data_IF_722301734409
#
_entry.id   IF_722301734409
#
_cell.length_a   1.000
_cell.length_b   1.000
_cell.length_c   1.000
_cell.angle_alpha   90.00
_cell.angle_beta   90.00
_cell.angle_gamma   90.00
#
_symmetry.space_group_name_H-M   'P 1'
#
loop_
_entity.id
_entity.type
_entity.pdbx_description
1 polymer ?
#
# COMPACT_ATOMS: atom_id res chain seq x y z
N UNK A 1 1.30 3.88 18.43
CA UNK A 1 1.21 4.46 16.94
C UNK A 1 0.18 4.62 16.20
N UNK A 2 -0.37 5.73 15.73
CA UNK A 2 -1.73 6.07 14.86
C UNK A 2 -1.67 5.28 13.74
N UNK A 3 -2.72 4.85 13.05
CA UNK A 3 -2.47 4.14 11.84
C UNK A 3 -1.98 5.35 10.88
N UNK A 4 -2.15 4.76 9.27
CA UNK A 4 -2.07 6.12 8.43
C UNK A 4 -3.37 7.10 8.19
N UNK A 5 -3.42 8.46 8.45
CA UNK A 5 -4.44 8.66 7.86
C UNK A 5 -5.52 8.69 6.85
N UNK A 6 -4.66 8.83 5.61
CA UNK A 6 -5.30 8.03 4.58
C UNK A 6 -5.71 6.67 4.61
N UNK A 7 -5.27 5.69 5.48
CA UNK A 7 -5.81 4.41 5.22
C UNK A 7 -7.30 4.25 6.26
N UNK A 8 -7.11 5.32 7.19
CA UNK A 8 -8.45 5.18 7.76
C UNK A 8 -9.81 6.05 7.06
N UNK A 9 -9.07 6.71 6.46
CA UNK A 9 -10.44 7.42 5.28
C UNK A 9 -10.74 7.01 4.55
N UNK A 10 -9.41 5.99 3.76
CA UNK A 10 -10.23 5.61 2.84
C UNK A 10 -10.93 3.85 3.33
N UNK A 11 -10.28 3.50 4.37
CA UNK A 11 -11.16 2.13 4.65
C UNK A 11 -12.09 2.21 5.27
N UNK A 12 -13.06 3.20 5.77
CA UNK A 12 -13.94 3.38 6.43
C UNK A 12 -15.36 3.45 5.34
N UNK A 13 -14.56 3.81 3.98
CA UNK A 13 -15.67 3.75 3.25
C UNK A 13 -15.46 2.84 2.33
N UNK A 14 -14.81 1.24 2.77
CA UNK A 14 -15.20 0.19 2.11
C UNK A 14 -15.48 -0.82 2.98
N UNK A 15 -16.28 -1.37 2.28
CA UNK A 15 -17.02 -2.96 3.36
C UNK A 15 -15.56 -4.14 3.27
N UNK A 16 -15.53 -4.05 5.28
CA UNK A 16 -14.07 -4.95 5.16
C UNK A 16 -14.13 -6.66 4.83
N UNK A 17 -12.68 -6.55 4.06
CA UNK A 17 -12.56 -8.04 3.60
C UNK A 17 -10.84 -8.35 3.63
N UNK A 18 -10.29 -9.15 3.00
CA UNK A 18 -9.18 -9.19 3.67
C UNK A 18 -8.32 -8.29 2.66
N UNK A 19 -7.60 -7.99 3.58
CA UNK A 19 -6.56 -6.65 3.26
C UNK A 19 -5.23 -7.31 3.23
N UNK A 20 -4.75 -7.15 2.15
CA UNK A 20 -2.44 -7.20 2.87
C UNK A 20 -1.63 -6.01 2.63
N UNK A 21 -1.25 -6.34 3.86
CA UNK A 21 -0.42 -4.69 4.29
C UNK A 21 1.22 -5.59 3.90
N UNK A 22 2.06 -5.07 3.15
CA UNK A 22 3.23 -5.40 2.27
C UNK A 22 4.15 -4.23 2.80
N UNK A 23 5.30 -4.80 3.54
CA UNK A 23 6.05 -4.04 4.15
C UNK A 23 5.42 -3.31 5.32
N UNK A 24 4.81 -3.95 5.94
CA UNK A 24 3.76 -3.41 7.25
C UNK A 24 4.94 -2.95 9.02
N UNK A 25 5.99 -2.77 8.89
CA UNK A 25 6.90 -2.68 9.80
C UNK A 25 5.99 -2.95 11.28
N UNK A 26 5.97 -1.94 11.89
CA UNK A 26 5.57 -2.53 13.37
C UNK A 26 4.18 -2.82 13.27
N UNK A 27 3.26 -2.62 12.16
CA UNK A 27 2.02 -3.12 11.77
C UNK A 27 1.07 -2.21 12.63
N UNK A 28 1.26 -0.80 12.44
CA UNK A 28 -0.12 0.06 12.72
C UNK A 28 -1.16 0.52 11.94
N UNK A 29 -0.81 -0.50 10.84
CA UNK A 29 -1.72 -0.46 9.49
C UNK A 29 -2.37 -1.15 9.72
N UNK A 30 -1.98 -2.43 10.13
CA UNK A 30 -2.26 -4.17 9.91
C UNK A 30 -3.48 -4.18 11.83
N UNK A 31 -3.00 -3.44 12.59
CA UNK A 31 -3.47 -3.29 13.46
C UNK A 31 -5.03 -2.47 13.82
N UNK A 32 -4.99 -1.42 12.84
CA UNK A 32 -6.14 -0.48 13.04
C UNK A 32 -7.26 -1.69 12.08
N UNK A 33 -6.46 -2.14 10.96
CA UNK A 33 -7.40 -2.65 10.29
C UNK A 33 -8.43 -4.06 10.88
N UNK A 34 -7.48 -4.71 11.39
CA UNK A 34 -7.90 -5.97 11.90
C UNK A 34 -8.89 -5.29 13.35
N UNK A 35 -8.72 -4.37 14.10
CA UNK A 35 -10.10 -3.58 14.83
C UNK A 35 -11.31 -3.46 14.14
N UNK A 36 -11.10 -3.23 13.10
CA UNK A 36 -12.03 -2.50 12.29
C UNK A 36 -12.91 -3.83 11.39
N UNK A 37 -12.73 -4.53 11.34
CA UNK A 37 -13.41 -6.04 10.57
C UNK A 37 -12.83 -6.12 9.57
N UNK A 38 -11.47 -6.30 9.42
CA UNK A 38 -10.60 -6.47 8.28
C UNK A 38 -9.88 -7.59 8.50
N UNK A 39 -10.17 -8.80 7.39
CA UNK A 39 -9.12 -9.96 7.82
C UNK A 39 -7.46 -9.52 7.30
N UNK A 40 -6.78 -9.47 8.21
CA UNK A 40 -4.93 -9.15 7.33
C UNK A 40 -4.88 -9.82 7.05
N UNK A 41 -3.37 -10.18 6.17
CA UNK A 41 -2.33 -10.39 6.16
C UNK A 41 -0.85 -9.23 5.86
N UNK A 42 -0.10 -9.79 7.15
CA UNK A 42 0.75 -8.53 6.55
C UNK A 42 2.25 -9.49 6.48
N UNK A 43 3.22 -8.68 5.69
CA UNK A 43 4.45 -9.16 5.30
C UNK A 43 5.48 -7.99 6.06
N UNK A 44 6.30 -8.10 6.38
CA UNK A 44 7.47 -7.82 6.71
C UNK A 44 8.98 -8.17 6.59
N UNK A 45 10.23 -8.38 6.33
CA UNK A 45 11.26 -8.94 7.08
C UNK A 45 12.06 -8.67 7.58
N UNK A 46 11.88 -7.92 8.96
CA UNK A 46 11.57 -8.16 10.53
C UNK A 46 10.89 -8.87 10.89
N UNK A 47 10.74 -9.74 11.85
CA UNK A 47 9.95 -10.42 13.06
C UNK A 47 8.60 -9.42 13.74
N UNK A 48 8.09 -9.86 13.33
CA UNK A 48 6.66 -8.71 14.05
C UNK A 48 5.51 -9.75 14.47
N UNK A 49 4.96 -9.92 15.32
CA UNK A 49 3.98 -10.33 16.29
C UNK A 49 1.86 -9.51 16.22
N UNK A 50 1.78 -9.33 15.50
CA UNK A 50 0.61 -8.84 15.40
C UNK A 50 -0.88 -9.30 16.27
N UNK A 51 -1.62 -9.35 17.15
CA UNK A 51 -2.67 -10.34 17.52
C UNK A 51 -3.75 -10.12 16.36
N UNK A 52 -4.47 -11.30 15.92
CA UNK A 52 -5.82 -11.20 15.01
C UNK A 52 -4.89 -10.73 13.53
N UNK A 53 -3.76 -10.72 13.47
CA UNK A 53 -3.01 -10.58 12.16
C UNK A 53 -2.21 -12.06 11.57
N UNK A 54 -2.83 -12.18 10.57
CA UNK A 54 -1.85 -13.57 9.84
C UNK A 54 -0.39 -12.89 9.47
N UNK A 55 0.60 -12.62 10.11
CA UNK A 55 2.09 -12.45 9.66
C UNK A 55 2.89 -13.18 9.48
N UNK A 56 3.76 -12.66 7.89
CA UNK A 56 4.78 -13.41 7.22
C UNK A 56 6.00 -12.87 7.91
N UNK A 57 7.09 -13.47 8.07
CA UNK A 57 8.44 -12.76 8.22
C UNK A 57 8.73 -13.34 6.75
N UNK A 58 8.89 -12.56 5.92
CA UNK A 58 9.16 -12.82 4.49
C UNK A 58 10.04 -11.46 3.94
N UNK A 59 11.47 -11.19 2.67
CA UNK A 59 11.44 -10.55 2.46
C UNK A 59 11.52 -10.16 1.02
N UNK A 60 10.47 -9.12 0.64
CA UNK A 60 9.51 -8.82 -0.50
C UNK A 60 10.62 -8.78 -1.37
N UNK A 61 12.25 -8.15 -1.35
CA UNK A 61 12.69 -7.62 -2.60
C UNK A 61 13.22 -9.02 -3.10
N UNK A 62 13.84 -10.43 -2.09
CA UNK A 62 13.76 -11.49 -2.82
C UNK A 62 12.55 -12.85 -3.00
N UNK A 63 11.89 -12.07 -3.17
CA UNK A 63 10.31 -12.90 -3.53
C UNK A 63 9.98 -13.56 -2.45
N UNK A 64 10.29 -13.70 -1.37
CA UNK A 64 9.49 -15.06 -0.59
C UNK A 64 8.20 -14.88 -0.52
N UNK A 65 7.72 -13.80 -0.46
CA UNK A 65 6.33 -13.66 -0.60
C UNK A 65 5.72 -13.88 -1.61
N UNK A 66 4.43 -14.60 -2.15
CA UNK A 66 4.16 -14.71 -3.23
C UNK A 66 2.60 -13.93 -3.06
N UNK A 67 1.74 -12.99 -3.95
CA UNK A 67 0.78 -12.21 -3.75
C UNK A 67 0.15 -13.34 -4.70
N UNK A 68 -0.98 -13.56 -3.84
CA UNK A 68 -2.13 -14.47 -4.92
C UNK A 68 -2.78 -13.83 -4.91
N UNK A 69 -2.90 -14.37 -7.22
CA UNK A 69 -3.93 -13.42 -7.76
C UNK A 69 -5.38 -13.35 -6.97
N UNK A 70 -6.22 -12.20 -7.65
CA UNK A 70 -7.67 -12.26 -7.32
C UNK A 70 -7.93 -12.34 -6.14
N UNK A 71 -7.28 -12.00 -5.15
CA UNK A 71 -7.55 -12.61 -3.48
C UNK A 71 -8.01 -11.16 -2.66
N UNK A 72 -7.56 -10.25 -3.08
CA UNK A 72 -7.22 -9.43 -2.16
C UNK A 72 -8.67 -8.07 -2.31
N UNK A 73 -9.31 -7.48 -1.28
CA UNK A 73 -10.22 -6.27 -1.46
C UNK A 73 -9.09 -5.23 -1.03
N UNK A 74 -8.24 -5.22 -0.56
CA UNK A 74 -7.01 -4.12 -0.07
C UNK A 74 -5.78 -4.54 -0.44
N UNK A 75 -4.68 -3.94 -0.77
CA UNK A 75 -3.21 -3.77 -0.68
C UNK A 75 -2.82 -2.39 -0.24
N UNK A 76 -1.90 -2.78 0.84
CA UNK A 76 -1.40 -1.56 1.45
C UNK A 76 -0.37 -1.36 1.19
N UNK A 77 0.96 -0.35 0.60
CA UNK A 77 2.09 0.19 0.56
C UNK A 77 2.59 1.03 1.09
N UNK A 78 2.88 1.16 2.46
CA UNK A 78 3.24 2.21 2.62
C UNK A 78 4.63 3.05 3.46
N UNK A 79 5.01 4.36 2.45
CA UNK A 79 6.90 3.88 3.18
C UNK A 79 8.19 2.96 2.73
N UNK A 80 7.32 2.42 1.41
CA UNK A 80 7.79 1.08 0.83
C UNK A 80 8.16 1.31 -0.87
N UNK A 81 8.89 1.35 -1.34
CA UNK A 81 9.06 1.11 -2.68
C UNK A 81 10.03 -0.26 -3.41
N UNK A 82 9.19 -0.53 -4.25
CA UNK A 82 9.73 -1.94 -4.84
C UNK A 82 8.91 -2.40 -6.52
N UNK A 83 9.45 -1.32 -7.09
CA UNK A 83 9.16 -1.24 -8.54
C UNK A 83 8.07 -2.37 -9.49
N UNK A 84 9.19 -3.62 -9.41
CA UNK A 84 8.62 -4.85 -10.08
C UNK A 84 7.58 -5.59 -8.75
N UNK A 85 7.23 -4.70 -7.63
CA UNK A 85 5.97 -5.63 -7.31
C UNK A 85 4.42 -4.79 -7.65
N UNK A 86 4.36 -3.89 -8.68
CA UNK A 86 3.00 -3.21 -8.90
C UNK A 86 2.51 -3.98 -9.44
N UNK A 87 3.43 -5.19 -10.67
CA UNK A 87 2.34 -5.99 -11.20
C UNK A 87 1.84 -6.89 -10.24
N UNK A 88 2.27 -7.41 -9.36
CA UNK A 88 2.05 -8.16 -8.64
C UNK A 88 0.58 -8.22 -7.30
N UNK A 89 1.16 -6.70 -7.45
CA UNK A 89 -0.05 -5.87 -6.83
C UNK A 89 -1.45 -5.93 -7.13
N UNK A 90 -1.30 -5.45 -8.75
CA UNK A 90 -2.29 -4.73 -9.45
C UNK A 90 -3.13 -6.81 -9.53
N UNK A 91 -2.67 -7.12 -10.28
CA UNK A 91 -2.79 -8.82 -10.02
C UNK A 91 -3.70 -9.54 -8.96
N UNK A 92 -2.83 -8.95 -7.43
CA UNK A 92 -3.82 -9.75 -6.51
C UNK A 92 -4.82 -8.82 -6.19
N UNK A 93 -5.60 -7.74 -6.78
CA UNK A 93 -6.24 -7.73 -5.81
C UNK A 93 -7.56 -7.95 -6.67
N UNK A 94 -8.46 -8.33 -6.61
CA UNK A 94 -9.84 -8.62 -7.29
C UNK A 94 -10.44 -7.34 -7.84
N UNK A 95 -11.20 -7.61 -8.85
CA UNK A 95 -12.08 -6.56 -9.61
C UNK A 95 -12.49 -5.79 -8.47
N UNK A 96 -12.43 -4.16 -8.68
CA UNK A 96 -13.47 -3.55 -7.60
C UNK A 96 -12.58 -3.10 -6.35
N UNK A 97 -11.05 -4.63 -5.81
CA UNK A 97 -10.44 -4.08 -5.62
C UNK A 97 -9.75 -2.46 -5.24
N UNK A 98 -9.04 -2.62 -3.90
CA UNK A 98 -8.64 -0.61 -3.78
C UNK A 98 -7.31 -0.83 -3.73
N UNK A 99 -5.93 -0.24 -4.15
CA UNK A 99 -4.80 -0.17 -3.67
C UNK A 99 -4.38 1.23 -3.20
N UNK A 100 -3.35 0.96 -2.10
CA UNK A 100 -3.21 2.19 -1.07
C UNK A 100 -1.54 1.96 -1.21
N UNK A 101 -1.22 3.28 -1.77
CA UNK A 101 0.21 3.21 -1.86
C UNK A 101 0.64 4.57 -1.52
N UNK A 102 1.57 4.66 -0.65
CA UNK A 102 2.29 6.16 -0.03
C UNK A 102 4.22 5.95 -0.23
N UNK A 103 4.48 6.32 -1.35
CA UNK A 103 6.33 6.43 -1.23
C UNK A 103 6.68 7.88 -1.10
N UNK A 104 7.60 7.12 -1.25
CA UNK A 104 8.85 9.37 -0.55
C UNK A 104 8.69 9.11 -2.16
N UNK A 105 8.91 10.72 -2.54
CA UNK A 105 9.17 11.51 -3.89
C UNK A 105 10.43 12.28 -3.98
N UNK A 106 10.54 12.16 -5.00
CA UNK A 106 11.91 12.69 -5.16
C UNK A 106 11.98 14.31 -4.39
N UNK A 107 13.19 14.93 -4.30
CA UNK A 107 13.41 16.11 -3.43
C UNK A 107 14.51 16.78 -3.88
N UNK A 108 14.92 17.98 -4.07
CA UNK A 108 16.14 18.45 -4.29
C UNK A 108 17.17 17.80 -3.53
N UNK A 109 18.41 17.64 -3.38
CA UNK A 109 19.75 16.52 -3.09
C UNK A 109 19.33 14.77 -2.57
N UNK A 110 18.41 14.79 -3.24
CA UNK A 110 17.82 13.26 -3.27
C UNK A 110 17.91 12.86 -4.40
N UNK A 111 18.62 13.06 -5.52
CA UNK A 111 18.36 12.97 -7.21
C UNK A 111 18.41 11.67 -7.15
N UNK A 112 19.52 11.03 -6.56
CA UNK A 112 20.05 9.24 -7.06
C UNK A 112 19.48 8.27 -5.93
N UNK A 113 18.77 8.64 -5.37
CA UNK A 113 17.73 8.01 -4.27
C UNK A 113 16.89 6.71 -5.19
N UNK A 114 16.98 5.57 -5.33
CA UNK A 114 16.35 4.32 -5.87
C UNK A 114 15.12 4.45 -4.84
N UNK A 115 15.39 4.88 -3.99
CA UNK A 115 13.44 4.48 -2.82
C UNK A 115 12.88 5.73 -3.00
N UNK A 116 12.90 6.62 -3.91
CA UNK A 116 12.26 7.73 -4.41
C UNK A 116 11.48 7.62 -5.78
N UNK A 117 10.33 8.20 -5.51
CA UNK A 117 9.70 8.16 -7.08
C UNK A 117 9.92 9.82 -7.71
N UNK A 118 9.95 9.31 -9.17
CA UNK A 118 9.84 10.73 -9.77
C UNK A 118 8.26 11.40 -9.63
N UNK A 119 8.26 12.39 -10.21
CA UNK A 119 6.83 12.90 -10.20
C UNK A 119 6.01 12.43 -11.76
N UNK A 120 4.80 12.12 -11.23
CA UNK A 120 4.08 11.53 -12.04
C UNK A 120 4.59 9.94 -11.91
N UNK A 121 5.90 9.30 -11.18
CA UNK A 121 5.55 8.17 -12.04
C UNK A 121 4.90 6.90 -11.35
N UNK A 122 4.39 7.46 -9.80
CA UNK A 122 3.23 6.84 -9.02
C UNK A 122 2.02 6.75 -9.98
N UNK A 123 1.61 7.19 -10.39
CA UNK A 123 0.33 7.27 -11.15
C UNK A 123 0.12 6.56 -12.37
N UNK A 124 1.48 6.24 -13.08
CA UNK A 124 1.63 5.48 -14.14
C UNK A 124 1.21 4.07 -13.95
N UNK A 125 1.80 3.75 -12.72
CA UNK A 125 1.49 2.18 -12.38
C UNK A 125 -0.32 1.74 -12.29
N UNK A 126 -0.44 2.85 -12.16
CA UNK A 126 -2.62 2.60 -11.98
C UNK A 126 -3.23 3.39 -13.49
N UNK A 127 -2.53 3.24 -14.47
CA UNK A 127 -3.35 3.63 -15.80
C UNK A 127 -4.50 2.97 -16.24
N UNK A 128 -5.91 3.43 -16.28
CA UNK A 128 -6.56 3.07 -16.32
C UNK A 128 -7.40 2.41 -15.07
N UNK A 129 -6.69 2.42 -13.92
CA UNK A 129 -7.67 2.30 -12.76
C UNK A 129 -8.68 4.26 -12.53
N UNK A 130 -9.49 3.49 -11.66
CA UNK A 130 -10.20 4.61 -11.06
C UNK A 130 -9.63 5.43 -9.84
N UNK A 131 -9.14 6.22 -10.34
CA UNK A 131 -8.04 7.23 -8.86
C UNK A 131 -9.22 7.72 -7.99
N UNK A 132 -9.13 7.12 -6.86
CA UNK A 132 -9.80 8.12 -5.67
C UNK A 132 -9.05 8.86 -5.12
N UNK A 133 -7.65 8.71 -5.40
CA UNK A 133 -7.03 9.94 -4.30
C UNK A 133 -5.71 9.67 -5.32
N UNK A 134 -4.81 10.89 -5.41
CA UNK A 134 -3.96 11.27 -5.74
C UNK A 134 -3.24 12.64 -5.22
N UNK A 135 -1.78 12.00 -4.93
CA UNK A 135 -1.26 13.66 -3.78
C UNK A 135 0.39 13.45 -4.04
N UNK A 136 0.79 14.65 -4.53
CA UNK A 136 2.51 14.95 -4.57
C UNK A 136 3.18 16.05 -3.75
N UNK A 137 3.94 15.74 -2.85
CA UNK A 137 4.31 17.29 -1.76
C UNK A 137 4.36 16.69 -0.37
N UNK A 138 3.87 17.41 0.26
CA UNK A 138 3.90 16.90 1.48
C UNK A 138 2.80 16.16 1.93
N UNK A 139 2.93 15.15 3.24
CA UNK A 139 1.90 14.58 3.27
C UNK A 139 0.56 15.35 3.70
N UNK A 140 -0.53 14.60 2.70
CA UNK A 140 -2.09 15.02 2.73
C UNK A 140 -2.07 15.37 4.02
N UNK A 141 -2.11 14.63 5.33
CA UNK A 141 -2.30 14.41 6.35
C UNK A 141 -1.47 14.71 7.52
N UNK A 142 -0.05 15.21 7.36
CA UNK A 142 0.62 15.88 7.84
C UNK A 142 1.91 14.67 8.83
N UNK A 143 1.98 13.84 8.70
CA UNK A 143 2.87 13.10 9.42
C UNK A 143 4.10 12.81 9.87
N UNK A 144 4.63 13.34 8.41
CA UNK A 144 6.21 13.32 8.61
C UNK A 144 6.31 14.71 7.69
N UNK A 145 7.60 15.52 7.32
CA UNK A 145 7.93 16.80 6.78
C UNK A 145 8.55 16.41 5.49
N UNK A 146 8.96 14.89 5.06
CA UNK A 146 9.19 14.35 3.51
C UNK A 146 8.09 14.73 2.40
N UNK A 147 8.80 14.31 1.57
CA UNK A 147 7.52 14.61 0.01
C UNK A 147 7.42 13.38 0.08
N UNK A 148 6.33 13.11 0.01
CA UNK A 148 5.65 11.96 -1.03
C UNK A 148 4.73 11.77 -2.21
N UNK A 149 4.62 10.69 -2.79
CA UNK A 149 3.26 10.68 -3.51
C UNK A 149 2.61 9.87 -3.13
N UNK A 150 1.07 9.82 -3.47
CA UNK A 150 0.25 9.18 -2.79
C UNK A 150 -0.64 8.38 -4.13
N UNK A 151 -1.39 7.54 -3.68
CA UNK A 151 -2.13 6.87 -4.45
C UNK A 151 -3.19 5.78 -3.95
N UNK A 152 -4.46 6.00 -4.52
CA UNK A 152 -5.96 5.18 -3.96
C UNK A 152 -6.52 5.04 -5.23
N UNK A 153 -6.55 3.93 -5.78
CA UNK A 153 -6.95 3.09 -6.73
C UNK A 153 -7.76 1.54 -6.92
N UNK A 154 -8.99 2.06 -7.60
CA UNK A 154 -9.94 1.06 -7.89
C UNK A 154 -9.67 0.04 -9.10
N UNK A 155 -9.09 -1.52 -8.89
CA UNK A 155 -9.15 -1.78 -9.71
C UNK A 155 -10.49 -2.15 -10.81
N UNK A 156 -10.31 -1.72 -12.02
CA UNK A 156 -11.74 -1.95 -13.03
C UNK A 156 -12.36 -3.40 -13.15
N UNK A 157 -13.77 -3.19 -12.69
CA UNK A 157 -14.46 -4.59 -12.52
C UNK A 157 -14.78 -5.37 -13.78
N UNK A 158 -13.96 -5.07 -15.01
CA UNK A 158 -14.16 -5.94 -15.93
C UNK A 158 -12.73 -6.11 -17.01
N UNK A 159 -12.32 -6.99 -17.59
CA UNK A 159 -11.12 -6.93 -17.95
C UNK A 159 -11.61 -6.46 -19.46
N UNK A 160 -10.65 -6.17 -19.98
CA UNK A 160 -10.99 -6.06 -21.47
C UNK A 160 -9.72 -6.26 -22.24
#
# INVERSE_FOLDING_TARGET
MAPTPLLVETARKLEPGRALDLACGSGRNSIWLAEHGWTVTAVDRSPVTIPSVDTHLADLEKHEFVIEESAWDLIVMCLYLQRDLFGAVKRGLKPGGVALVIVLLMEPGHESSPFRVQPGELAKYFEGWEVLHYHEGKPSAGEHHRAVAEIVATKPLTKR
#
